data_IF_515591780877
#
_entry.id   IF_515591780877
#
_cell.length_a   1.000
_cell.length_b   1.000
_cell.length_c   1.000
_cell.angle_alpha   90.00
_cell.angle_beta   90.00
_cell.angle_gamma   90.00
#
_symmetry.space_group_name_H-M   'P 1'
#
loop_
_entity.id
_entity.type
_entity.pdbx_description
1 polymer ?
#
# COMPACT_ATOMS: atom_id res chain seq x y z
N UNK A 1 4.00 7.18 3.21
CA UNK A 1 4.13 6.28 4.38
C UNK A 1 5.21 5.11 4.07
N UNK A 2 6.11 5.18 2.61
CA UNK A 2 7.29 4.37 2.16
C UNK A 2 8.70 5.32 2.45
N UNK A 3 7.90 6.82 2.15
CA UNK A 3 9.29 7.36 2.18
C UNK A 3 9.47 7.56 4.06
N UNK A 4 8.52 7.65 4.55
CA UNK A 4 8.76 7.64 6.19
C UNK A 4 9.40 6.17 7.04
N UNK A 5 9.24 4.88 5.63
CA UNK A 5 9.75 4.33 6.54
C UNK A 5 10.99 3.88 6.39
N UNK A 6 11.46 4.05 4.96
CA UNK A 6 12.86 3.95 4.94
C UNK A 6 13.32 5.32 5.60
N UNK A 7 13.30 6.56 5.58
CA UNK A 7 13.71 7.11 7.20
C UNK A 7 14.03 6.89 8.45
N UNK A 8 12.87 6.19 8.98
CA UNK A 8 12.89 6.00 10.20
C UNK A 8 13.90 4.57 10.42
N UNK A 9 14.02 3.66 9.36
CA UNK A 9 14.90 2.76 9.17
C UNK A 9 16.08 2.81 9.11
N UNK A 10 17.01 4.19 8.49
CA UNK A 10 18.23 4.44 8.31
C UNK A 10 18.40 5.44 9.75
N UNK A 11 17.52 5.81 10.51
CA UNK A 11 18.06 6.84 11.97
C UNK A 11 17.53 5.40 13.20
N UNK A 12 16.69 4.35 13.32
CA UNK A 12 16.19 3.69 13.98
C UNK A 12 17.47 2.81 14.51
N UNK A 13 18.05 2.77 15.12
CA UNK A 13 19.44 1.55 15.76
C UNK A 13 18.69 0.71 16.58
N UNK A 14 19.32 -0.64 16.19
CA UNK A 14 19.12 -1.94 16.94
C UNK A 14 20.39 -2.76 16.82
N UNK A 15 21.00 -3.35 18.07
CA UNK A 15 22.27 -4.41 17.75
C UNK A 15 23.66 -3.62 17.13
N UNK A 16 23.39 -2.35 17.76
CA UNK A 16 24.70 -1.51 17.54
C UNK A 16 24.57 -1.02 15.99
N UNK A 17 23.26 -1.17 15.05
CA UNK A 17 23.36 -0.91 13.83
C UNK A 17 21.83 0.25 13.44
N UNK A 18 21.76 0.53 12.56
CA UNK A 18 20.61 1.36 11.95
C UNK A 18 20.04 0.13 11.52
N UNK A 19 18.61 -0.43 11.72
CA UNK A 19 17.72 -1.65 11.18
C UNK A 19 17.54 -1.60 10.16
N UNK A 20 17.27 -0.56 8.80
CA UNK A 20 17.35 -0.55 7.89
C UNK A 20 18.77 -1.64 6.78
N UNK A 21 20.16 -1.58 7.62
CA UNK A 21 21.07 -2.56 7.25
C UNK A 21 20.59 -4.36 7.28
N UNK A 22 19.47 -4.26 7.81
CA UNK A 22 19.14 -5.79 8.29
C UNK A 22 18.33 -6.03 6.76
N UNK A 23 19.09 -7.48 5.99
CA UNK A 23 18.40 -7.85 4.96
C UNK A 23 16.62 -8.14 4.53
N UNK A 24 16.69 -8.83 5.63
CA UNK A 24 15.02 -8.86 6.38
C UNK A 24 14.62 -8.18 5.83
N UNK A 25 14.24 -6.83 6.68
CA UNK A 25 13.68 -5.49 6.78
C UNK A 25 13.73 -4.55 4.97
N UNK A 26 15.16 -4.93 4.71
CA UNK A 26 15.61 -4.67 2.97
C UNK A 26 14.51 -5.42 1.99
N UNK A 27 14.16 -6.69 2.55
CA UNK A 27 13.44 -7.18 1.50
C UNK A 27 11.82 -6.82 1.89
N UNK A 28 11.44 -6.66 2.99
CA UNK A 28 10.18 -6.04 3.61
C UNK A 28 10.20 -4.74 2.79
N UNK A 29 10.81 -3.74 2.53
CA UNK A 29 10.88 -2.51 1.87
C UNK A 29 10.92 -2.53 0.72
N UNK A 30 11.19 -3.61 0.41
CA UNK A 30 11.60 -3.82 -1.27
C UNK A 30 9.86 -4.31 -1.65
N UNK A 31 9.52 -5.42 -1.07
CA UNK A 31 7.78 -5.80 -1.10
C UNK A 31 6.62 -4.30 -1.31
N UNK A 32 6.99 -3.81 -0.37
CA UNK A 32 5.87 -2.85 -0.28
C UNK A 32 6.48 -1.50 -1.34
N UNK A 33 7.73 -1.16 -1.85
CA UNK A 33 7.60 -0.39 -3.03
C UNK A 33 7.41 -1.25 -4.30
N UNK A 34 7.00 -2.51 -4.69
CA UNK A 34 6.72 -2.85 -5.61
C UNK A 34 5.22 -2.79 -5.81
N UNK A 35 4.35 -3.25 -4.67
CA UNK A 35 2.86 -3.12 -4.39
C UNK A 35 2.54 -1.87 -4.56
N UNK A 36 3.44 -0.83 -4.36
CA UNK A 36 2.99 1.08 -4.48
C UNK A 36 3.24 0.77 -5.73
N UNK A 37 4.27 0.25 -6.75
CA UNK A 37 4.70 0.53 -7.93
C UNK A 37 3.45 -0.06 -9.43
N UNK A 38 3.54 -1.02 -8.43
CA UNK A 38 2.16 -2.02 -9.59
C UNK A 38 0.80 -1.31 -9.06
N UNK A 39 0.39 -0.63 -7.96
CA UNK A 39 -0.91 0.13 -7.81
C UNK A 39 -0.72 1.16 -8.63
N UNK A 40 0.24 2.55 -8.54
CA UNK A 40 0.37 3.52 -9.13
C UNK A 40 0.61 3.10 -11.15
N UNK A 41 1.08 1.93 -11.64
CA UNK A 41 0.70 1.85 -13.25
C UNK A 41 -0.59 1.18 -13.08
N UNK A 42 -1.02 0.72 -12.30
CA UNK A 42 -2.87 0.54 -12.98
C UNK A 42 -3.67 1.68 -12.59
N UNK A 43 -3.38 2.48 -11.63
CA UNK A 43 -3.69 3.59 -11.92
C UNK A 43 -3.87 4.69 -13.50
N UNK A 44 -2.73 4.83 -13.67
CA UNK A 44 -2.59 4.97 -14.96
C UNK A 44 -3.12 3.93 -16.37
N UNK A 45 -2.72 3.35 -16.25
CA UNK A 45 -4.08 2.32 -16.81
C UNK A 45 -5.61 2.53 -16.97
N UNK A 46 -5.87 2.33 -15.48
CA UNK A 46 -7.50 2.67 -15.44
C UNK A 46 -7.83 3.82 -15.69
N UNK A 47 -6.95 5.25 -15.93
CA UNK A 47 -7.46 6.66 -15.91
C UNK A 47 -7.35 6.85 -17.33
N UNK A 48 -6.27 6.06 -18.42
CA UNK A 48 -6.62 6.17 -19.56
C UNK A 48 -7.24 5.84 -20.52
N UNK A 49 -7.88 4.49 -19.83
CA UNK A 49 -8.98 3.80 -20.57
C UNK A 49 -10.52 4.25 -19.93
N UNK A 50 -10.24 4.95 -19.06
CA UNK A 50 -11.54 5.73 -19.08
C UNK A 50 -12.09 7.09 -19.27
N UNK A 51 -10.61 7.80 -20.00
CA UNK A 51 -10.27 8.90 -20.50
C UNK A 51 -10.87 9.06 -21.96
N UNK A 52 -10.46 7.39 -22.23
CA UNK A 52 -10.69 6.86 -23.86
C UNK A 52 -12.15 6.58 -23.91
N UNK A 53 -12.54 6.58 -22.93
CA UNK A 53 -13.92 5.71 -22.62
C UNK A 53 -13.81 4.33 -23.29
N UNK A 54 -12.91 3.83 -23.33
CA UNK A 54 -12.29 2.25 -23.97
C UNK A 54 -13.61 1.50 -22.55
N UNK A 55 -14.06 0.39 -24.09
CA UNK A 55 -15.41 -0.49 -23.55
C UNK A 55 -14.71 -1.25 -22.06
N UNK A 56 -13.41 -1.78 -21.69
CA UNK A 56 -13.28 -2.38 -20.50
C UNK A 56 -12.90 -1.58 -19.43
N UNK A 57 -13.17 -0.58 -19.52
CA UNK A 57 -12.49 0.98 -18.51
C UNK A 57 -13.29 0.16 -17.26
N UNK A 58 -14.42 0.11 -17.04
CA UNK A 58 -15.09 -0.61 -16.00
C UNK A 58 -13.93 -1.60 -15.32
N UNK A 59 -13.72 -2.85 -15.76
CA UNK A 59 -13.27 -3.69 -15.61
C UNK A 59 -11.66 -3.24 -14.96
N UNK A 60 -10.96 -2.31 -15.54
CA UNK A 60 -10.02 -1.37 -15.09
C UNK A 60 -9.65 -1.22 -13.48
N UNK A 61 -11.21 -0.29 -14.24
CA UNK A 61 -10.96 0.59 -12.59
C UNK A 61 -11.73 -0.58 -11.16
N UNK A 62 -11.61 -1.38 -11.24
CA UNK A 62 -12.00 -2.61 -10.42
C UNK A 62 -11.12 -3.69 -10.34
N UNK A 63 -10.55 -3.72 -11.26
CA UNK A 63 -8.92 -4.16 -11.12
C UNK A 63 -8.20 -3.18 -10.25
N UNK A 64 -7.62 -2.07 -10.37
CA UNK A 64 -7.33 -1.31 -10.26
C UNK A 64 -7.97 -1.08 -8.19
N UNK A 65 -8.83 -1.16 -7.93
CA UNK A 65 -9.62 -0.95 -7.32
C UNK A 65 -9.16 -2.46 -5.48
N UNK A 66 -9.48 -3.66 -6.73
CA UNK A 66 -8.57 -4.81 -6.19
C UNK A 66 -7.49 -4.59 -5.66
N UNK A 67 -6.44 -4.05 -6.03
CA UNK A 67 -5.14 -4.40 -6.29
C UNK A 67 -4.62 -3.24 -5.36
N UNK A 68 -5.37 -2.09 -4.88
CA UNK A 68 -5.27 -0.76 -4.35
C UNK A 68 -5.37 -1.63 -2.75
N UNK A 69 -6.84 -2.31 -2.79
CA UNK A 69 -7.28 -2.46 -1.23
C UNK A 69 -6.24 -3.37 -0.80
N UNK A 70 -5.70 -4.40 -1.19
CA UNK A 70 -4.77 -5.35 -1.30
C UNK A 70 -3.36 -5.12 -0.66
N UNK A 71 -2.72 -3.99 -1.59
CA UNK A 71 -1.75 -3.01 -1.12
C UNK A 71 -1.58 -2.33 -0.13
N UNK A 72 -2.23 -1.70 -0.29
CA UNK A 72 -2.76 -0.33 1.46
C UNK A 72 -3.31 -1.64 2.30
N UNK A 73 -3.40 -2.77 2.74
CA UNK A 73 -3.74 -2.95 3.67
C UNK A 73 -2.15 -3.84 3.95
N UNK A 74 -1.44 -4.61 3.18
CA UNK A 74 -0.17 -5.05 3.32
C UNK A 74 0.72 -3.86 3.76
N UNK A 75 1.02 -3.21 2.49
CA UNK A 75 2.10 -1.82 3.26
C UNK A 75 1.93 -0.99 4.63
N UNK A 76 0.06 -1.36 5.09
CA UNK A 76 -0.02 -0.43 5.83
C UNK A 76 0.47 -1.37 7.36
N UNK A 77 0.28 -2.84 7.45
CA UNK A 77 0.88 -3.43 8.43
C UNK A 77 1.97 -3.28 8.14
N UNK A 78 2.64 -3.61 7.22
CA UNK A 78 4.24 -3.95 7.26
C UNK A 78 5.17 -2.28 7.50
N UNK A 79 4.84 -1.12 7.69
CA UNK A 79 4.86 0.10 7.61
C UNK A 79 4.59 0.20 9.70
N UNK A 80 3.59 -0.04 10.10
CA UNK A 80 3.55 -0.49 11.56
C UNK A 80 4.61 -1.76 11.59
N UNK A 81 4.60 -2.79 11.33
CA UNK A 81 5.68 -3.22 12.04
C UNK A 81 6.76 -2.84 12.09
N UNK A 82 7.39 -2.39 10.97
CA UNK A 82 8.96 -1.75 10.72
C UNK A 82 8.94 -0.75 12.32
N UNK A 83 8.40 0.10 12.28
CA UNK A 83 8.20 1.08 13.47
C UNK A 83 7.79 0.59 14.67
N UNK A 84 7.66 -1.20 14.73
CA UNK A 84 7.51 -1.80 16.27
C UNK A 84 6.58 -0.97 17.14
N UNK A 85 7.11 -0.80 18.43
CA UNK A 85 6.06 -0.73 19.17
C UNK A 85 5.66 0.90 19.02
N UNK A 86 6.69 1.67 18.21
CA UNK A 86 6.16 3.46 18.06
C UNK A 86 5.44 3.49 16.92
N UNK A 87 4.89 2.25 16.28
CA UNK A 87 4.01 2.50 15.07
C UNK A 87 2.56 2.85 15.51
N UNK A 88 2.61 1.79 16.39
CA UNK A 88 1.34 2.10 17.29
C UNK A 88 0.93 3.12 18.54
N UNK A 89 1.40 4.04 18.25
CA UNK A 89 1.60 5.28 19.01
C UNK A 89 1.27 6.05 18.82
N UNK A 90 0.58 7.21 19.13
CA UNK A 90 0.02 8.72 18.42
C UNK A 90 1.33 9.58 18.50
N UNK A 91 2.78 9.29 18.27
CA UNK A 91 4.06 10.36 18.52
C UNK A 91 4.48 10.11 17.30
N UNK A 92 4.22 8.70 16.47
CA UNK A 92 4.19 8.97 14.57
C UNK A 92 3.02 9.00 14.20
N UNK A 93 3.27 9.47 13.24
CA UNK A 93 2.08 9.84 12.21
C UNK A 93 1.74 8.44 11.59
N UNK A 94 2.68 7.25 10.94
CA UNK A 94 2.55 5.96 10.64
C UNK A 94 1.18 5.39 10.94
N UNK A 95 0.96 5.48 12.20
CA UNK A 95 -0.46 4.77 12.61
C UNK A 95 -1.78 5.70 12.28
N UNK A 96 -1.65 6.52 11.53
CA UNK A 96 -2.54 7.86 11.02
C UNK A 96 -2.81 7.42 9.65
N UNK A 97 -1.68 6.86 8.73
CA UNK A 97 -1.57 6.42 8.13
C UNK A 97 -2.37 5.36 7.26
N UNK A 98 -1.60 4.47 8.60
CA UNK A 98 -2.58 3.24 8.52
C UNK A 98 -4.46 2.99 8.62
N UNK A 99 -4.50 3.85 9.69
CA UNK A 99 -6.30 4.10 9.76
C UNK A 99 -6.70 4.48 8.46
N UNK A 100 -6.05 5.63 7.81
CA UNK A 100 -6.26 6.21 6.51
C UNK A 100 -6.40 4.86 5.76
N UNK A 101 -5.69 4.18 5.14
CA UNK A 101 -5.33 3.29 3.99
C UNK A 101 -6.85 2.12 4.75
N UNK A 102 -6.92 1.85 5.72
CA UNK A 102 -7.72 0.74 6.27
C UNK A 102 -9.37 1.49 5.92
N UNK A 103 -9.46 2.94 5.86
CA UNK A 103 -11.16 3.09 5.56
C UNK A 103 -11.04 3.13 4.36
N UNK A 104 -10.15 3.87 3.51
CA UNK A 104 -10.23 3.68 2.00
C UNK A 104 -10.30 2.52 1.78
N UNK A 105 -9.84 1.27 2.08
CA UNK A 105 -9.82 -0.20 1.29
C UNK A 105 -11.44 -0.52 1.83
N UNK A 106 -12.27 -0.01 2.43
CA UNK A 106 -14.11 0.45 2.13
C UNK A 106 -14.53 1.31 1.55
N UNK A 107 -13.57 2.07 1.53
CA UNK A 107 -14.74 2.80 0.60
C UNK A 107 -15.54 2.47 -1.07
N UNK A 108 -16.60 3.18 -1.39
CA UNK A 108 -16.99 2.35 -2.54
C UNK A 108 -16.90 1.17 -3.40
N UNK A 109 -16.72 0.13 -1.82
CA UNK A 109 -16.72 -1.59 -2.28
C UNK A 109 -15.51 -1.91 -1.69
N UNK A 110 -14.84 -2.45 -0.97
CA UNK A 110 -13.99 -3.83 -1.00
C UNK A 110 -13.38 -4.20 -1.69
N UNK A 111 -12.03 -5.05 -1.62
CA UNK A 111 -11.32 -5.96 -2.37
C UNK A 111 -12.61 -7.10 -2.98
N UNK A 112 -12.90 -7.83 -2.10
CA UNK A 112 -13.71 -8.77 -2.75
C UNK A 112 -14.85 -8.76 -3.77
N UNK A 113 -15.88 -7.32 -3.30
CA UNK A 113 -16.21 -6.89 -3.95
C UNK A 113 -16.05 -6.46 -5.61
N UNK A 114 -14.88 -5.89 -5.72
CA UNK A 114 -14.59 -5.30 -6.89
C UNK A 114 -13.95 -6.49 -7.71
N UNK A 115 -13.18 -7.43 -7.28
CA UNK A 115 -12.49 -9.01 -7.63
C UNK A 115 -13.90 -9.38 -8.18
N UNK A 116 -15.37 -9.71 -7.55
CA UNK A 116 -16.42 -10.66 -8.23
C UNK A 116 -16.89 -9.66 -9.62
N UNK A 117 -17.04 -8.19 -8.97
CA UNK A 117 -16.90 -7.27 -10.81
C UNK A 117 -16.14 -7.63 -11.18
N UNK A 118 -15.14 -7.69 -11.09
CA UNK A 118 -14.46 -7.86 -12.30
C UNK A 118 -13.53 -9.13 -13.02
N UNK A 119 -14.62 -10.31 -12.24
CA UNK A 119 -14.70 -11.36 -13.23
C UNK A 119 -15.91 -11.61 -13.91
N UNK A 120 -16.88 -10.73 -13.72
CA UNK A 120 -18.27 -10.70 -13.88
C UNK A 120 -18.07 -9.90 -15.14
N UNK A 121 -17.26 -8.71 -15.47
CA UNK A 121 -17.34 -8.09 -16.93
C UNK A 121 -16.37 -8.69 -17.72
#
# INVERSE_FOLDING_TARGET
>A
MCIRDSEYTKTREQFGTAIGKFQVLQHRMVDMFMEHEQCKSLLYMATMKHDEAAPDSKKAISGLKYQVGNAAKFIGQQAVQLHGGMGVTDELNVGHYFKRLTTIGTIFGNSDHHLKRYTGL
#
